data_IF_256322865596
#
_entry.id   IF_256322865596
#
_cell.length_a   1.000
_cell.length_b   1.000
_cell.length_c   1.000
_cell.angle_alpha   90.00
_cell.angle_beta   90.00
_cell.angle_gamma   90.00
#
_symmetry.space_group_name_H-M   'P 1'
#
loop_
_entity.id
_entity.type
_entity.pdbx_description
1 polymer ?
#
# COMPACT_ATOMS: atom_id res chain seq x y z
N UNK A 1 13.54 23.20 -0.93
CA UNK A 1 12.55 21.60 -0.72
C UNK A 1 11.32 21.72 -0.39
N UNK A 2 10.35 20.56 -1.06
CA UNK A 2 9.37 20.38 -0.77
C UNK A 2 9.32 18.90 -0.45
N UNK A 3 7.85 18.57 0.48
CA UNK A 3 7.27 17.63 0.39
C UNK A 3 6.61 16.07 -0.50
N UNK A 4 6.86 15.20 -1.28
CA UNK A 4 6.34 14.63 -1.69
C UNK A 4 5.74 13.36 -0.87
N UNK A 5 4.35 13.47 -1.37
CA UNK A 5 3.00 12.68 -1.04
C UNK A 5 3.23 11.75 -2.69
N UNK A 6 2.83 10.54 -2.28
CA UNK A 6 2.96 9.05 -3.20
C UNK A 6 1.74 8.29 -2.61
N UNK A 7 0.45 8.14 -3.06
CA UNK A 7 -0.53 7.80 -2.75
C UNK A 7 -0.64 6.63 -4.46
N UNK A 8 -1.51 5.30 -3.62
CA UNK A 8 -2.00 3.97 -4.39
C UNK A 8 -2.95 3.21 -3.78
N UNK A 9 -3.76 2.52 -4.87
CA UNK A 9 -4.63 1.49 -4.01
C UNK A 9 -3.88 -0.16 -4.23
N UNK A 10 -4.07 -0.83 -2.96
CA UNK A 10 -3.34 -1.72 -2.57
C UNK A 10 -3.99 -2.66 -3.29
N UNK A 11 -3.53 -3.77 -4.22
CA UNK A 11 -4.38 -4.94 -4.95
C UNK A 11 -5.68 -3.75 -6.23
N UNK A 12 -4.94 -2.80 -6.86
CA UNK A 12 -5.98 -2.29 -7.52
C UNK A 12 -5.85 -3.35 -8.75
N UNK A 13 -5.26 -3.85 -9.63
CA UNK A 13 -5.48 -4.97 -10.85
C UNK A 13 -6.38 -6.37 -10.38
N UNK A 14 -6.37 -6.58 -8.84
CA UNK A 14 -7.42 -7.64 -8.31
C UNK A 14 -8.61 -7.09 -8.08
N UNK A 15 -9.46 -5.43 -8.03
CA UNK A 15 -10.73 -5.14 -7.96
C UNK A 15 -10.70 -4.98 -9.38
N UNK A 16 -10.13 -4.21 -9.95
CA UNK A 16 -10.43 -4.24 -11.56
C UNK A 16 -10.54 -6.00 -12.29
N UNK A 17 -9.97 -6.70 -11.96
CA UNK A 17 -10.48 -7.91 -12.47
C UNK A 17 -11.76 -9.10 -11.77
N UNK A 18 -12.29 -8.34 -10.96
CA UNK A 18 -13.58 -8.67 -10.03
C UNK A 18 -14.40 -7.82 -10.95
N UNK A 19 -14.64 -6.30 -10.44
CA UNK A 19 -15.58 -5.23 -11.35
C UNK A 19 -14.49 -3.93 -11.99
N UNK A 20 -14.35 -3.86 -12.91
CA UNK A 20 -13.69 -2.36 -13.56
C UNK A 20 -14.90 -1.38 -13.24
N UNK A 21 -16.03 -1.67 -13.47
CA UNK A 21 -17.05 -0.62 -13.15
C UNK A 21 -16.72 -0.16 -11.95
N UNK A 22 -17.23 -0.89 -10.59
CA UNK A 22 -17.40 -0.27 -9.46
C UNK A 22 -16.26 -0.06 -9.35
N UNK A 23 -15.20 -0.65 -9.45
CA UNK A 23 -13.78 0.18 -8.96
C UNK A 23 -13.22 1.19 -9.60
N UNK A 24 -13.82 1.46 -10.86
CA UNK A 24 -13.12 2.90 -11.11
C UNK A 24 -14.55 3.99 -10.20
N UNK A 25 -15.92 3.84 -10.29
CA UNK A 25 -16.57 4.45 -9.76
C UNK A 25 -16.15 4.39 -8.07
N UNK A 26 -15.38 3.71 -7.15
CA UNK A 26 -15.41 3.99 -6.08
C UNK A 26 -13.72 4.65 -6.02
N UNK A 27 -12.74 4.48 -6.91
CA UNK A 27 -11.88 5.71 -7.17
C UNK A 27 -12.22 7.12 -7.21
N UNK A 28 -13.29 6.98 -8.20
CA UNK A 28 -13.69 8.30 -8.47
C UNK A 28 -14.00 9.07 -7.28
N UNK A 29 -14.96 8.36 -6.64
CA UNK A 29 -15.25 8.71 -5.41
C UNK A 29 -14.31 9.20 -4.19
N UNK A 30 -13.92 8.46 -4.24
CA UNK A 30 -12.68 8.38 -3.02
C UNK A 30 -11.61 9.54 -3.51
N UNK A 31 -11.23 9.69 -4.57
CA UNK A 31 -10.66 10.64 -5.26
C UNK A 31 -11.40 12.19 -4.77
N UNK A 32 -12.39 12.32 -4.99
CA UNK A 32 -13.40 13.27 -4.82
C UNK A 32 -13.74 13.55 -3.51
N UNK A 33 -14.39 12.71 -2.97
CA UNK A 33 -14.68 12.92 -1.23
C UNK A 33 -13.64 12.90 -0.24
N UNK A 34 -12.50 12.34 -0.67
CA UNK A 34 -11.48 12.08 0.23
C UNK A 34 -10.03 12.78 0.02
N UNK A 35 -9.32 12.43 -1.18
CA UNK A 35 -8.36 12.64 -1.44
C UNK A 35 -7.79 14.53 -1.45
N UNK A 36 -8.88 15.15 -2.98
CA UNK A 36 -9.27 16.32 -2.94
C UNK A 36 -9.31 17.10 -2.15
N UNK A 37 -10.64 16.84 -1.38
CA UNK A 37 -10.13 17.97 -0.07
C UNK A 37 -9.48 17.82 0.82
N UNK A 38 -9.15 16.77 1.57
CA UNK A 38 -7.96 16.48 2.27
C UNK A 38 -6.48 17.11 1.68
N UNK A 39 -6.31 17.23 0.48
CA UNK A 39 -4.73 17.84 0.18
C UNK A 39 -5.14 19.08 0.07
N UNK A 40 -6.78 19.63 -0.55
CA UNK A 40 -6.37 21.18 -0.39
C UNK A 40 -6.55 21.98 0.87
N UNK A 41 -7.49 20.99 1.96
CA UNK A 41 -7.14 21.49 3.65
C UNK A 41 -5.87 21.41 4.02
N UNK A 42 -4.96 20.77 3.24
CA UNK A 42 -3.74 20.82 4.02
C UNK A 42 -2.56 21.43 3.02
N UNK A 43 -3.28 22.43 1.85
CA UNK A 43 -1.99 23.43 1.25
C UNK A 43 -1.81 22.55 0.38
N UNK A 44 -1.58 21.72 -0.14
CA UNK A 44 -0.89 20.35 -1.08
C UNK A 44 -1.56 20.69 -2.88
N UNK A 45 -0.69 20.32 -3.63
CA UNK A 45 -1.11 20.37 -4.57
C UNK A 45 -1.14 18.78 -5.11
N UNK A 46 -1.86 18.55 -6.11
CA UNK A 46 -1.95 17.45 -6.93
C UNK A 46 -1.08 17.55 -8.15
N UNK A 47 -0.23 17.03 -8.40
CA UNK A 47 0.82 17.30 -9.63
C UNK A 47 0.32 16.09 -10.66
N UNK A 48 0.27 14.80 -10.59
CA UNK A 48 -0.25 13.95 -11.58
C UNK A 48 -1.00 13.06 -10.41
N UNK A 49 -1.61 12.50 -11.76
CA UNK A 49 -2.64 11.31 -11.41
C UNK A 49 -2.12 10.22 -12.34
N UNK A 50 -2.35 8.56 -11.63
CA UNK A 50 -1.38 8.21 -12.53
C UNK A 50 -2.31 6.68 -12.41
N UNK A 51 -3.56 6.48 -13.00
CA UNK A 51 -4.54 4.96 -13.05
C UNK A 51 -5.10 5.46 -11.22
N UNK A 52 -4.49 4.44 -10.30
CA UNK A 52 -4.87 4.56 -9.07
C UNK A 52 -4.20 5.31 -8.04
N UNK A 53 -3.34 5.37 -8.91
CA UNK A 53 -1.89 6.80 -8.34
C UNK A 53 -1.98 8.06 -8.01
N UNK A 54 -1.93 8.78 -7.55
CA UNK A 54 -1.54 10.68 -7.22
C UNK A 54 0.00 10.76 -7.14
N UNK A 55 0.57 11.98 -7.16
CA UNK A 55 1.35 12.66 -6.68
C UNK A 55 0.69 13.91 -6.32
N UNK A 56 1.75 13.86 -5.29
CA UNK A 56 1.24 15.50 -4.35
C UNK A 56 2.09 16.00 -3.52
N UNK A 57 2.56 17.46 -4.00
CA UNK A 57 3.84 17.87 -3.72
C UNK A 57 2.79 18.98 -2.49
N UNK A 58 3.71 18.92 -1.29
CA UNK A 58 3.51 20.27 -0.38
C UNK A 58 4.60 20.85 -0.09
N UNK A 59 4.53 22.46 0.28
CA UNK A 59 5.66 22.95 0.25
C UNK A 59 6.20 23.13 2.53
N UNK A 60 5.15 21.82 2.81
CA UNK A 60 5.41 21.59 4.55
C UNK A 60 5.50 20.08 4.35
N UNK A 61 6.02 19.82 4.90
CA UNK A 61 6.26 18.35 5.26
C UNK A 61 4.77 17.92 6.75
N UNK A 62 5.48 19.06 7.59
CA UNK A 62 3.85 18.93 8.48
C UNK A 62 2.72 18.49 7.41
N UNK A 63 1.93 19.78 6.37
CA UNK A 63 1.26 19.29 6.30
C UNK A 63 1.11 17.89 5.35
N UNK A 64 2.00 17.35 4.86
CA UNK A 64 2.36 16.27 3.83
C UNK A 64 1.64 15.00 4.80
N UNK A 65 2.14 15.24 5.97
CA UNK A 65 2.22 13.96 6.84
C UNK A 65 0.55 14.04 7.63
N UNK A 66 0.38 15.42 7.98
CA UNK A 66 -1.01 15.55 8.53
C UNK A 66 -2.08 15.12 7.47
N UNK A 67 -1.90 15.70 5.87
CA UNK A 67 -2.72 15.13 4.67
C UNK A 67 -2.89 13.35 4.73
N UNK A 68 -1.64 12.75 4.82
CA UNK A 68 -1.75 11.75 4.78
C UNK A 68 -2.21 10.71 6.04
N UNK A 69 -2.25 11.45 6.62
CA UNK A 69 -2.97 10.51 8.37
C UNK A 69 -4.68 10.56 7.89
N UNK A 70 -4.78 11.86 7.50
CA UNK A 70 -6.09 12.38 7.54
C UNK A 70 -6.83 11.26 6.31
N UNK A 71 -6.29 11.42 5.39
CA UNK A 71 -6.59 10.93 4.14
C UNK A 71 -6.59 8.71 4.63
N UNK A 72 -5.69 8.80 5.22
CA UNK A 72 -6.52 7.08 5.75
C UNK A 72 -7.54 6.92 6.86
N UNK A 73 -7.56 8.02 8.18
CA UNK A 73 -8.56 7.48 8.85
C UNK A 73 -9.98 8.14 7.96
N UNK A 74 -9.95 9.31 6.99
CA UNK A 74 -11.05 9.35 5.99
C UNK A 74 -11.43 8.45 5.41
N UNK A 75 -10.38 7.60 4.58
CA UNK A 75 -10.73 6.13 4.11
C UNK A 75 -11.83 5.32 4.99
N UNK A 76 -10.50 5.30 6.42
CA UNK A 76 -11.07 3.58 7.20
C UNK A 76 -13.04 4.36 7.59
N UNK A 77 -12.74 4.93 8.13
CA UNK A 77 -14.56 5.28 8.43
C UNK A 77 -15.22 5.39 6.77
N UNK A 78 -14.93 5.96 6.11
CA UNK A 78 -15.97 4.91 4.90
C UNK A 78 -16.08 3.76 4.46
N UNK A 79 -15.31 3.34 4.50
CA UNK A 79 -15.14 1.88 4.46
C UNK A 79 -15.45 1.19 5.68
N UNK A 80 -15.55 1.49 7.02
CA UNK A 80 -16.72 1.12 7.71
C UNK A 80 -18.12 1.16 7.59
N UNK A 81 -18.50 2.37 7.23
CA UNK A 81 -19.44 3.26 6.96
C UNK A 81 -20.60 2.28 5.84
N UNK A 82 -19.95 1.87 4.62
CA UNK A 82 -20.16 0.82 3.51
C UNK A 82 -20.30 -0.10 3.86
N UNK A 83 -19.64 -0.79 4.65
CA UNK A 83 -19.59 -2.63 5.10
C UNK A 83 -21.16 -2.66 5.31
N UNK A 84 -22.05 -2.13 5.89
CA UNK A 84 -23.38 -2.06 6.00
C UNK A 84 -24.18 -1.69 4.76
N UNK A 85 -23.61 -1.54 3.45
CA UNK A 85 -24.63 -2.29 2.47
C UNK A 85 -24.59 -3.05 1.55
N UNK A 86 -25.62 -3.48 0.50
CA UNK A 86 -25.75 -4.33 0.19
C UNK A 86 -26.31 -4.28 -1.44
N UNK A 87 -25.44 -4.80 -2.11
CA UNK A 87 -23.74 -5.01 -2.29
C UNK A 87 -23.12 -3.97 -2.00
N UNK A 88 -21.97 -4.89 -1.06
CA UNK A 88 -20.93 -3.81 -0.75
C UNK A 88 -19.75 -3.37 -1.46
N UNK A 89 -19.74 -1.75 -1.31
CA UNK A 89 -19.06 -1.95 -1.95
C UNK A 89 -16.71 -1.84 -1.77
N UNK A 90 -16.88 -2.03 -3.08
CA UNK A 90 -15.35 -2.36 -3.11
C UNK A 90 -14.36 -1.89 -2.04
N UNK A 91 -13.85 -2.58 -1.23
CA UNK A 91 -13.20 -1.84 0.07
C UNK A 91 -11.49 -1.63 -1.25
N UNK A 92 -11.35 -0.12 -0.65
CA UNK A 92 -10.58 0.76 -1.43
C UNK A 92 -9.59 0.59 0.07
N UNK A 93 -8.23 0.34 -0.02
CA UNK A 93 -7.24 0.27 0.59
C UNK A 93 -6.02 1.35 -0.04
N UNK A 94 -5.76 2.51 0.49
CA UNK A 94 -4.77 2.69 0.03
C UNK A 94 -3.22 2.78 0.97
N UNK A 95 -2.10 2.87 0.18
CA UNK A 95 -0.39 3.15 0.69
C UNK A 95 -0.36 4.42 0.45
N UNK A 96 0.46 5.21 1.22
CA UNK A 96 1.00 6.42 1.39
C UNK A 96 2.13 6.33 1.67
N UNK A 97 2.90 6.94 0.80
CA UNK A 97 4.65 7.19 1.00
C UNK A 97 4.80 8.83 1.27
N UNK A 98 5.62 9.29 1.91
CA UNK A 98 6.02 10.61 2.21
C UNK A 98 7.51 10.84 1.99
N UNK A 99 7.75 11.70 1.14
CA UNK A 99 9.44 11.91 1.34
C UNK A 99 9.68 13.53 1.57
N UNK A 100 10.59 13.89 2.06
CA UNK A 100 11.44 15.56 1.89
C UNK A 100 12.58 15.66 1.14
N UNK A 101 12.08 16.29 0.29
CA UNK A 101 13.36 15.90 -1.15
C UNK A 101 13.60 17.63 -1.78
N UNK A 102 14.31 17.50 -2.49
CA UNK A 102 14.71 18.37 -4.05
C UNK A 102 13.73 18.22 -5.03
N UNK A 103 12.85 18.87 -5.69
CA UNK A 103 12.09 18.72 -6.17
C UNK A 103 12.16 19.77 -7.50
N UNK A 104 11.71 19.44 -8.99
CA UNK A 104 11.51 20.15 -9.94
C UNK A 104 10.46 19.87 -10.28
N UNK A 105 9.47 21.00 -10.08
CA UNK A 105 8.41 20.93 -11.03
C UNK A 105 8.27 21.85 -11.88
N UNK A 106 7.53 21.25 -13.82
CA UNK A 106 7.71 22.05 -14.80
C UNK A 106 6.54 21.24 -15.64
N UNK A 107 5.84 21.75 -16.19
CA UNK A 107 4.76 21.44 -17.01
C UNK A 107 3.42 20.56 -16.08
N UNK A 108 3.15 20.79 -15.23
CA UNK A 108 2.50 19.99 -14.16
C UNK A 108 3.18 18.34 -14.16
N UNK A 109 4.34 18.31 -14.00
CA UNK A 109 5.27 17.19 -13.60
C UNK A 109 6.24 17.63 -12.41
N UNK A 110 6.36 16.21 -11.87
CA UNK A 110 7.52 16.29 -10.80
C UNK A 110 8.59 15.29 -11.15
N UNK A 111 9.88 16.18 -11.20
CA UNK A 111 11.23 15.13 -11.20
C UNK A 111 11.86 15.48 -10.57
N UNK A 112 12.96 14.74 -10.18
CA UNK A 112 14.02 14.17 -9.01
C UNK A 112 14.33 13.00 -8.60
N UNK A 113 15.30 12.46 -7.97
CA UNK A 113 15.58 11.55 -7.36
C UNK A 113 14.11 11.36 -6.28
N UNK A 114 14.53 12.25 -5.38
CA UNK A 114 13.50 12.03 -3.86
C UNK A 114 12.00 11.65 -4.43
N UNK A 115 11.56 11.94 -5.79
CA UNK A 115 10.10 11.49 -6.15
C UNK A 115 10.66 9.87 -6.04
N UNK A 116 11.18 9.18 -7.10
CA UNK A 116 11.53 7.81 -6.64
C UNK A 116 11.88 6.97 -5.37
N UNK A 117 12.53 7.89 -4.43
CA UNK A 117 11.73 7.75 -2.71
C UNK A 117 11.07 7.82 -2.48
N UNK A 118 9.84 8.54 -2.95
CA UNK A 118 8.48 8.62 -2.46
C UNK A 118 7.78 7.55 -2.52
N UNK A 119 7.62 6.95 -3.96
CA UNK A 119 7.06 5.73 -4.74
C UNK A 119 7.09 4.47 -3.50
N UNK A 120 8.90 4.47 -3.79
CA UNK A 120 9.57 3.13 -2.53
C UNK A 120 9.40 2.95 -1.37
N UNK A 121 9.03 4.32 -0.84
CA UNK A 121 8.29 4.14 0.65
C UNK A 121 6.65 3.85 0.86
N UNK A 122 5.76 4.43 -0.23
CA UNK A 122 4.97 4.08 -0.68
C UNK A 122 4.29 2.46 -1.13
N UNK A 123 5.62 2.21 -2.05
CA UNK A 123 5.29 0.62 -2.20
C UNK A 123 5.39 -0.57 -1.07
N UNK A 124 6.67 0.31 0.18
CA UNK A 124 6.72 -0.53 1.33
C UNK A 124 5.69 -0.44 2.15
N UNK A 125 4.90 0.25 2.10
CA UNK A 125 3.69 1.25 3.10
C UNK A 125 3.11 -0.87 2.94
N UNK A 126 2.08 -0.72 4.18
CA UNK A 126 1.34 -1.74 4.35
C UNK A 126 -0.13 -0.86 3.91
N UNK A 127 -1.35 -1.63 3.65
CA UNK A 127 -2.44 -1.08 3.14
C UNK A 127 -3.38 -0.36 4.27
N UNK A 128 -3.39 1.09 4.09
CA UNK A 128 -3.71 2.17 5.19
C UNK A 128 -2.89 2.37 6.04
N UNK A 129 -1.43 2.30 5.93
CA UNK A 129 -0.44 2.31 6.13
C UNK A 129 0.28 4.37 5.81
N UNK A 130 0.96 4.29 6.36
CA UNK A 130 1.95 5.79 5.97
C UNK A 130 3.45 5.68 6.06
N UNK A 131 3.70 5.83 5.31
CA UNK A 131 5.88 5.32 5.45
C UNK A 131 6.71 6.79 5.09
N UNK A 132 7.26 7.45 6.18
CA UNK A 132 8.28 8.58 6.08
C UNK A 132 9.53 8.33 5.44
N UNK A 133 10.39 8.86 5.14
CA UNK A 133 12.03 8.56 4.87
C UNK A 133 12.25 9.30 6.30
N UNK A 134 13.21 9.49 6.25
CA UNK A 134 13.71 9.90 7.69
C UNK A 134 13.90 11.08 8.36
N UNK A 135 14.51 11.85 6.66
CA UNK A 135 14.15 13.54 6.66
C UNK A 135 12.66 14.06 6.55
N UNK A 136 11.79 13.17 6.72
CA UNK A 136 10.41 13.83 6.46
C UNK A 136 10.24 13.71 7.85
N UNK A 137 10.81 12.25 8.50
CA UNK A 137 10.27 12.14 9.96
C UNK A 137 10.99 12.98 11.16
N UNK A 138 12.08 13.66 10.43
CA UNK A 138 12.77 14.69 11.45
C UNK A 138 12.52 15.86 11.54
N UNK A 139 11.94 15.83 10.75
CA UNK A 139 11.00 17.91 10.27
C UNK A 139 10.10 17.38 10.97
N UNK A 140 8.91 16.33 11.27
CA UNK A 140 7.49 16.63 12.31
C UNK A 140 7.95 16.38 13.49
N UNK A 141 8.66 15.41 14.07
CA UNK A 141 9.12 15.09 15.23
C UNK A 141 8.76 16.01 16.15
N UNK A 142 7.73 16.45 16.89
CA UNK A 142 7.42 17.36 17.98
C UNK A 142 6.13 17.94 17.01
N UNK A 143 6.04 18.29 16.17
CA UNK A 143 4.98 19.12 15.48
C UNK A 143 3.91 18.57 15.16
N UNK A 144 3.89 17.26 15.09
CA UNK A 144 2.31 16.48 14.79
C UNK A 144 2.44 16.00 16.02
N UNK A 145 0.86 15.57 16.72
CA UNK A 145 0.37 14.91 17.45
C UNK A 145 0.17 13.22 16.76
N UNK A 146 0.86 12.63 16.38
CA UNK A 146 0.87 11.54 15.38
C UNK A 146 2.46 11.03 15.71
N UNK A 147 2.13 9.59 16.06
CA UNK A 147 3.85 9.03 16.24
C UNK A 147 4.07 7.81 15.63
N UNK A 148 5.01 7.49 15.07
CA UNK A 148 5.70 6.92 13.76
C UNK A 148 6.31 5.75 14.44
N UNK A 149 6.15 4.38 14.05
CA UNK A 149 7.47 3.29 14.22
C UNK A 149 8.64 3.22 13.24
N UNK A 150 9.64 3.08 14.33
CA UNK A 150 10.90 2.88 12.99
C UNK A 150 11.49 1.73 12.66
N UNK A 151 11.43 1.64 11.14
CA UNK A 151 11.05 0.38 10.21
C UNK A 151 12.75 -0.25 9.83
N UNK A 152 13.66 0.58 10.30
CA UNK A 152 15.06 0.66 10.34
C UNK A 152 15.40 1.08 8.65
N UNK A 153 16.64 0.70 8.40
CA UNK A 153 17.36 1.15 6.85
C UNK A 153 16.58 0.17 6.20
N UNK A 154 16.01 0.52 4.78
CA UNK A 154 15.65 0.07 3.38
C UNK A 154 16.21 0.11 2.46
N UNK A 155 16.74 -1.02 1.89
CA UNK A 155 17.71 -1.38 0.43
C UNK A 155 16.66 -1.05 -0.67
N UNK A 156 15.99 -0.18 -1.58
CA UNK A 156 15.48 -0.12 -2.99
C UNK A 156 16.10 -0.14 -3.86
N UNK A 157 15.39 -0.65 -4.38
CA UNK A 157 15.65 -0.56 -6.17
C UNK A 157 15.88 0.54 -6.46
N UNK A 158 16.94 0.29 -7.68
CA UNK A 158 17.52 2.22 -7.97
C UNK A 158 17.75 3.42 -7.12
N UNK A 159 17.94 3.08 -6.00
CA UNK A 159 17.97 4.32 -4.60
C UNK A 159 19.25 3.52 -4.33
N UNK A 160 20.57 4.14 -4.43
CA UNK A 160 22.25 3.61 -4.23
C UNK A 160 22.31 4.01 -2.62
N UNK A 161 21.62 4.56 -2.01
CA UNK A 161 21.83 4.78 -0.66
C UNK A 161 20.53 4.09 0.31
N UNK A 162 20.67 3.35 1.67
CA UNK A 162 19.81 2.73 1.91
C UNK A 162 18.97 3.97 2.73
N UNK A 163 17.63 4.13 2.85
CA UNK A 163 16.49 4.88 3.45
C UNK A 163 16.22 4.12 4.86
N UNK A 164 16.01 5.03 5.82
CA UNK A 164 15.55 4.23 7.17
C UNK A 164 14.20 5.05 6.86
N UNK A 165 12.99 4.16 7.26
CA UNK A 165 11.73 4.37 7.28
C UNK A 165 11.09 4.33 8.68
N UNK A 166 9.97 5.24 8.85
CA UNK A 166 9.57 5.53 9.84
C UNK A 166 7.69 4.97 9.21
N UNK A 167 6.63 3.98 9.90
CA UNK A 167 5.85 3.66 9.51
C UNK A 167 4.66 4.38 10.83
N UNK A 168 3.51 4.68 9.99
CA UNK A 168 1.97 4.62 10.91
C UNK A 168 0.61 3.93 10.06
N UNK A 169 0.26 3.27 10.90
CA UNK A 169 0.36 3.43 12.24
C UNK A 169 1.08 2.50 13.08
N UNK A 170 2.03 2.46 14.26
CA UNK A 170 2.38 1.77 15.20
C UNK A 170 2.84 0.67 15.15
N UNK A 171 1.69 0.06 14.85
CA UNK A 171 0.94 -1.30 15.34
C UNK A 171 1.08 -1.35 17.01
N UNK A 172 0.04 -1.90 17.81
CA UNK A 172 -1.29 -2.83 17.34
C UNK A 172 -2.56 -1.82 16.32
N UNK A 173 -3.27 -2.99 15.83
CA UNK A 173 -4.01 -2.88 15.20
C UNK A 173 -4.54 -2.35 14.32
N UNK A 174 -3.87 -2.86 12.76
CA UNK A 174 -4.72 -3.65 12.18
C UNK A 174 -3.91 -5.02 11.61
N UNK A 175 -5.50 -5.83 12.33
CA UNK A 175 -5.57 -7.23 12.28
C UNK A 175 -5.31 -7.11 10.45
N UNK A 176 -4.04 -7.90 9.76
CA UNK A 176 -4.35 -8.77 8.41
C UNK A 176 -5.32 -9.77 8.38
N UNK A 177 -6.58 -9.64 7.91
CA UNK A 177 -6.83 -10.88 8.16
C UNK A 177 -6.06 -12.00 7.32
N UNK A 178 -5.43 -12.77 8.30
CA UNK A 178 -5.00 -14.19 8.92
C UNK A 178 -3.60 -14.05 7.97
N UNK A 179 -2.96 -13.57 10.03
CA UNK A 179 -1.68 -14.72 9.82
C UNK A 179 -2.22 -15.27 11.13
N UNK A 180 -3.08 -15.92 11.00
CA UNK A 180 -2.58 -16.74 11.96
C UNK A 180 -2.00 -18.46 11.80
N UNK A 181 -1.01 -18.36 12.48
CA UNK A 181 0.06 -19.42 12.19
C UNK A 181 1.18 -19.17 11.61
N UNK A 182 1.87 -17.60 11.52
CA UNK A 182 3.71 -17.25 11.11
C UNK A 182 4.35 -17.91 12.37
N UNK A 183 3.75 -19.51 12.51
CA UNK A 183 5.32 -20.05 13.25
C UNK A 183 6.78 -19.13 11.92
N UNK A 184 8.02 -19.01 12.66
CA UNK A 184 9.32 -18.71 12.36
C UNK A 184 9.53 -19.69 11.16
N UNK A 185 9.73 -19.34 9.68
CA UNK A 185 9.56 -20.37 8.57
C UNK A 185 11.02 -21.54 9.17
N UNK A 186 10.62 -22.48 8.76
CA UNK A 186 11.71 -23.47 9.45
C UNK A 186 13.02 -22.80 7.91
N UNK A 187 14.12 -23.33 8.67
CA UNK A 187 15.65 -23.13 7.84
C UNK A 187 15.38 -23.39 6.27
N UNK A 188 15.63 -22.72 5.68
CA UNK A 188 15.69 -23.19 3.79
C UNK A 188 16.15 -24.04 3.88
N UNK A 189 15.66 -25.21 2.99
CA UNK A 189 16.78 -26.46 2.43
C UNK A 189 18.17 -26.20 2.16
N UNK A 190 19.25 -26.84 2.11
CA UNK A 190 20.67 -26.78 1.27
C UNK A 190 20.63 -26.99 -0.46
N UNK A 191 19.01 -27.31 -0.54
CA UNK A 191 18.84 -27.50 -2.01
C UNK A 191 17.55 -26.98 -2.92
N UNK A 192 17.62 -26.65 -3.70
CA UNK A 192 16.94 -25.48 -4.38
C UNK A 192 15.23 -26.80 -3.85
N UNK A 193 14.70 -25.89 -3.66
CA UNK A 193 12.92 -26.60 -2.76
C UNK A 193 12.24 -26.38 -3.27
N UNK A 194 10.87 -26.30 -3.67
CA UNK A 194 9.14 -26.10 -4.37
C UNK A 194 8.48 -26.53 -3.66
N UNK A 195 7.92 -25.52 -2.89
CA UNK A 195 6.22 -26.02 -2.15
C UNK A 195 5.16 -25.69 -2.94
N UNK A 196 4.23 -27.54 -3.18
CA UNK A 196 2.97 -27.23 -3.74
C UNK A 196 1.98 -26.97 -2.79
N UNK A 197 1.09 -25.93 -3.20
CA UNK A 197 -0.28 -25.28 -1.96
C UNK A 197 -1.04 -25.80 -2.62
N UNK A 198 -1.64 -26.34 -1.23
CA UNK A 198 -3.62 -26.68 -2.23
C UNK A 198 -4.03 -25.30 -2.44
N UNK A 199 -4.43 -25.59 -4.09
CA UNK A 199 -5.67 -23.95 -4.37
C UNK A 199 -6.98 -24.60 -4.04
N UNK A 200 -7.11 -23.03 -3.55
CA UNK A 200 -8.51 -23.34 -3.10
C UNK A 200 -9.85 -23.14 -4.24
N UNK A 201 -10.69 -23.63 -4.40
CA UNK A 201 -11.78 -24.09 -4.76
C UNK A 201 -12.84 -22.57 -5.11
N UNK A 202 -12.31 -22.25 -5.76
CA UNK A 202 -13.23 -20.87 -6.25
C UNK A 202 -14.73 -20.41 -6.75
N UNK A 203 -14.91 -22.19 -7.18
CA UNK A 203 -16.34 -21.98 -7.33
C UNK A 203 -17.24 -22.09 -6.50
N UNK A 204 -17.40 -22.56 -5.40
CA UNK A 204 -17.59 -22.75 -4.33
C UNK A 204 -19.02 -24.10 -4.54
N UNK A 205 -18.55 -24.93 -5.23
CA UNK A 205 -19.27 -26.23 -6.04
C UNK A 205 -18.19 -27.08 -4.79
N UNK A 206 -19.18 -28.04 -3.98
CA UNK A 206 -18.58 -29.12 -3.49
C UNK A 206 -17.73 -30.06 -4.07
N UNK A 207 -18.39 -30.41 -5.46
CA UNK A 207 -18.21 -31.75 -6.19
C UNK A 207 -16.45 -30.99 -6.87
N UNK A 208 -16.10 -30.05 -7.47
CA UNK A 208 -14.60 -29.45 -7.72
C UNK A 208 -13.67 -29.60 -6.20
N UNK A 209 -14.08 -29.73 -5.13
CA UNK A 209 -13.38 -29.91 -4.12
C UNK A 209 -11.97 -30.84 -4.84
N UNK A 210 -12.82 -32.18 -4.73
CA UNK A 210 -12.16 -33.28 -4.95
C UNK A 210 -11.01 -33.02 -6.63
N UNK A 211 -11.55 -32.38 -7.39
CA UNK A 211 -10.44 -32.03 -8.62
C UNK A 211 -9.30 -31.15 -8.19
N UNK A 212 -9.76 -29.87 -7.23
CA UNK A 212 -8.53 -29.34 -6.90
C UNK A 212 -7.05 -30.12 -5.95
N UNK A 213 -8.31 -31.07 -4.92
CA UNK A 213 -7.45 -31.60 -4.60
C UNK A 213 -6.75 -32.95 -5.37
N UNK A 214 -7.22 -33.35 -6.08
CA UNK A 214 -6.42 -34.12 -6.98
C UNK A 214 -4.92 -33.72 -8.15
N UNK A 215 -5.45 -32.18 -8.45
CA UNK A 215 -4.43 -31.22 -9.48
C UNK A 215 -3.24 -30.97 -8.44
N UNK A 216 -3.30 -31.19 -6.96
CA UNK A 216 -2.22 -30.68 -5.91
C UNK A 216 -1.51 -31.74 -6.06
N UNK A 217 -2.49 -33.01 -5.76
CA UNK A 217 -1.85 -34.25 -5.81
C UNK A 217 -0.37 -35.19 -6.76
N UNK A 218 -1.71 -34.67 -7.81
CA UNK A 218 -0.59 -34.84 -9.47
C UNK A 218 0.80 -33.87 -9.56
N UNK A 219 0.53 -32.87 -9.36
CA UNK A 219 1.52 -31.58 -9.57
C UNK A 219 2.59 -32.21 -8.37
N UNK A 220 2.41 -32.28 -7.34
CA UNK A 220 3.50 -32.48 -5.93
C UNK A 220 4.33 -33.88 -6.38
N UNK A 221 3.34 -34.88 -6.98
CA UNK A 221 3.94 -36.29 -7.59
C UNK A 221 5.16 -36.26 -8.92
N UNK A 222 4.64 -34.97 -10.03
CA UNK A 222 5.37 -35.18 -11.17
C UNK A 222 6.51 -33.96 -10.24
N UNK A 223 6.53 -32.94 -9.75
CA UNK A 223 7.68 -32.38 -9.19
C UNK A 223 8.68 -33.34 -8.65
N UNK A 224 8.26 -33.92 -7.67
CA UNK A 224 9.00 -34.64 -6.62
C UNK A 224 9.81 -35.97 -8.03
N UNK A 225 9.45 -36.05 -8.92
CA UNK A 225 10.60 -36.92 -10.00
C UNK A 225 11.22 -36.40 -10.74
N UNK A 226 11.06 -35.28 -10.89
CA UNK A 226 12.53 -34.13 -11.50
C UNK A 226 13.83 -33.90 -10.23
N UNK A 227 14.89 -34.75 -10.77
CA UNK A 227 16.18 -34.72 -10.02
C UNK A 227 16.80 -33.18 -10.80
#
# INVERSE_FOLDING_TARGET
MAAVLMADVAGYSRLMGLDETATLEALKRLRRSVVTPQVAGHRGRIVKVMGDGVIVVFSSVVDAVNCAVAIQQALAALNAEGAAESPPDPRIALRIGVNLCEVIVEGGDVYGDGVNVAARLQAFCAPGGVALSAAAHEHVVGKVAIAFADAGAQNFKNIAQPVRVFRWPVEGDHRAPDRADARPPPPLPDKPSVAVLPFDNMSGDPEQEYLAEGVVESLTAALSRIR
#
